data_IF_551534682955
#
_entry.id   IF_551534682955
#
_cell.length_a   1.000
_cell.length_b   1.000
_cell.length_c   1.000
_cell.angle_alpha   90.00
_cell.angle_beta   90.00
_cell.angle_gamma   90.00
#
_symmetry.space_group_name_H-M   'P 1'
#
loop_
_entity.id
_entity.type
_entity.pdbx_description
1 polymer ?
#
# COMPACT_ATOMS: atom_id res chain seq x y z
N UNK A 1 10.02 -12.45 -0.86
CA UNK A 1 8.95 -11.58 0.17
C UNK A 1 7.85 -10.66 -0.40
N UNK A 2 6.48 -10.98 0.45
CA UNK A 2 5.50 -10.85 0.26
C UNK A 2 4.99 -9.12 0.40
N UNK A 3 5.08 -8.06 -0.04
CA UNK A 3 5.19 -6.85 0.25
C UNK A 3 4.25 -5.93 0.92
N UNK A 4 3.08 -6.99 0.55
CA UNK A 4 1.30 -6.64 1.53
C UNK A 4 1.39 -7.21 3.04
N UNK A 5 2.48 -8.34 3.13
CA UNK A 5 2.19 -8.94 4.53
C UNK A 5 3.47 -7.68 5.40
N UNK A 6 3.77 -7.00 4.64
CA UNK A 6 5.47 -6.20 5.66
C UNK A 6 4.29 -5.24 6.48
N UNK A 7 4.46 -5.13 7.71
CA UNK A 7 3.83 -4.03 8.60
C UNK A 7 5.02 -3.20 9.18
N UNK A 8 6.26 -3.08 8.59
CA UNK A 8 7.20 -2.12 8.75
C UNK A 8 7.03 -0.58 7.48
N UNK A 9 5.82 -0.15 7.19
CA UNK A 9 5.92 0.85 6.19
C UNK A 9 5.71 2.35 7.21
N UNK A 10 6.12 3.05 6.11
CA UNK A 10 5.99 4.46 6.72
C UNK A 10 4.78 4.78 6.53
N UNK A 11 4.22 5.81 7.80
CA UNK A 11 3.02 6.28 7.92
C UNK A 11 3.09 7.90 7.92
N UNK A 12 2.00 8.65 7.63
CA UNK A 12 2.49 10.11 7.73
C UNK A 12 2.74 10.62 8.85
N UNK A 13 3.73 11.40 9.04
CA UNK A 13 5.11 12.41 10.21
C UNK A 13 6.37 10.90 9.62
N UNK A 14 6.25 9.91 9.57
CA UNK A 14 7.68 9.25 8.93
C UNK A 14 8.38 9.74 8.46
N UNK A 15 9.76 10.00 8.05
CA UNK A 15 10.83 10.96 7.50
C UNK A 15 10.97 10.17 6.13
N UNK A 16 10.28 8.89 6.21
CA UNK A 16 10.54 8.06 4.74
C UNK A 16 8.91 8.33 4.24
N UNK A 17 8.29 8.72 4.55
CA UNK A 17 6.83 9.08 4.08
C UNK A 17 6.99 9.94 3.29
N UNK A 18 6.08 9.37 1.38
CA UNK A 18 6.93 10.52 0.58
C UNK A 18 5.56 11.43 0.23
N UNK A 19 4.63 11.75 1.12
CA UNK A 19 3.31 12.22 1.13
C UNK A 19 3.03 12.66 2.17
N UNK A 20 3.85 13.31 3.01
CA UNK A 20 3.69 14.71 4.29
C UNK A 20 3.25 15.68 4.22
N UNK A 21 3.62 16.18 2.36
CA UNK A 21 2.76 17.53 2.30
C UNK A 21 1.35 17.26 2.35
N UNK A 22 0.34 16.27 2.42
CA UNK A 22 -0.58 15.52 1.77
C UNK A 22 -1.42 14.89 2.97
N UNK A 23 -0.69 15.07 3.80
CA UNK A 23 -1.58 13.80 5.40
C UNK A 23 -0.73 14.62 6.15
N UNK A 24 -1.72 14.41 6.98
CA UNK A 24 -1.04 14.96 8.96
C UNK A 24 -0.94 13.63 9.68
N UNK A 25 0.06 14.07 10.21
CA UNK A 25 1.11 13.03 11.33
C UNK A 25 -0.11 12.88 12.56
N UNK A 26 -0.07 11.37 13.31
CA UNK A 26 -1.34 11.07 14.26
C UNK A 26 -0.49 11.80 14.80
N UNK A 27 -1.92 12.28 16.15
CA UNK A 27 -1.21 13.42 16.94
C UNK A 27 -0.42 12.36 18.23
N UNK A 28 -0.72 11.61 18.47
CA UNK A 28 0.46 10.47 19.87
C UNK A 28 0.56 9.44 18.98
N UNK A 29 1.25 8.57 19.74
CA UNK A 29 1.30 7.37 20.28
C UNK A 29 0.29 6.14 19.56
N UNK A 30 -0.70 6.52 20.16
CA UNK A 30 -2.18 5.57 19.79
C UNK A 30 -2.78 5.40 19.19
N UNK A 31 -2.56 7.13 18.25
CA UNK A 31 -3.04 7.26 17.34
C UNK A 31 -2.20 6.39 16.11
N UNK A 32 -0.98 6.79 16.02
CA UNK A 32 -0.17 6.22 15.04
C UNK A 32 -0.18 4.56 15.04
N UNK A 33 -0.58 4.02 16.20
CA UNK A 33 -0.41 2.93 16.49
C UNK A 33 -1.63 1.54 15.73
N UNK A 34 -2.67 3.24 15.81
CA UNK A 34 -4.57 2.60 15.14
C UNK A 34 -4.06 2.77 13.76
N UNK A 35 -3.33 3.76 13.34
CA UNK A 35 -3.02 3.72 11.97
C UNK A 35 -2.36 2.61 11.20
N UNK A 36 -1.67 2.14 11.94
CA UNK A 36 -0.66 1.08 11.28
C UNK A 36 -1.11 0.10 11.48
N UNK A 37 -2.19 -0.53 12.44
CA UNK A 37 -3.22 -1.68 12.06
C UNK A 37 -4.18 -1.28 10.99
N UNK A 38 -4.68 -0.49 11.01
CA UNK A 38 -5.58 -0.19 10.40
C UNK A 38 -5.24 -0.10 8.95
N UNK A 39 -4.15 0.24 8.37
CA UNK A 39 -3.05 0.04 6.99
C UNK A 39 -3.03 -1.27 6.88
N UNK A 40 -2.33 -1.40 7.85
CA UNK A 40 -2.06 -3.13 7.37
C UNK A 40 -3.05 -4.27 7.13
N UNK A 41 -3.98 -3.71 7.89
CA UNK A 41 -5.24 -4.67 7.36
C UNK A 41 -5.75 -4.40 6.02
N UNK A 42 -5.63 -3.36 5.69
CA UNK A 42 -6.24 -2.49 4.00
C UNK A 42 -5.31 -3.14 3.07
N UNK A 43 -3.98 -2.91 3.38
CA UNK A 43 -2.76 -3.79 2.29
C UNK A 43 -3.05 -5.48 2.65
N UNK A 44 -3.74 -6.18 3.09
CA UNK A 44 -3.92 -7.56 3.49
C UNK A 44 -5.09 -7.70 2.24
N UNK A 45 -6.51 -6.96 3.03
CA UNK A 45 -7.43 -7.01 1.88
C UNK A 45 -6.73 -6.61 0.40
N UNK A 46 -6.28 -5.92 0.45
CA UNK A 46 -6.41 -5.40 -1.02
C UNK A 46 -5.30 -5.89 -2.12
N UNK A 47 -4.38 -6.54 -1.43
CA UNK A 47 -3.67 -7.70 -2.13
C UNK A 47 -4.29 -8.67 -2.55
N UNK A 48 -5.18 -9.73 -1.85
CA UNK A 48 -5.92 -10.45 -1.99
C UNK A 48 -6.96 -10.32 -3.16
N UNK A 49 -7.57 -9.17 -3.11
CA UNK A 49 -8.65 -8.89 -3.64
C UNK A 49 -7.65 -8.35 -5.47
N UNK A 50 -6.24 -7.78 -5.21
CA UNK A 50 -5.92 -7.49 -6.62
C UNK A 50 -5.56 -8.93 -7.30
N UNK A 51 -5.24 -9.90 -6.22
CA UNK A 51 -4.88 -10.91 -6.96
C UNK A 51 -5.65 -11.78 -7.74
N UNK A 52 -7.10 -11.57 -6.98
CA UNK A 52 -8.21 -12.05 -7.76
C UNK A 52 -8.66 -11.36 -8.79
N UNK A 53 -8.13 -10.56 -9.22
CA UNK A 53 -8.15 -9.40 -10.52
C UNK A 53 -7.52 -9.72 -11.74
N UNK A 54 -6.08 -9.61 -10.86
CA UNK A 54 -5.00 -9.65 -11.54
C UNK A 54 -4.81 -10.95 -12.41
N UNK A 55 -5.45 -12.40 -12.10
CA UNK A 55 -5.28 -14.01 -12.51
C UNK A 55 -6.52 -13.82 -13.24
N UNK A 56 -7.79 -12.96 -13.11
CA UNK A 56 -9.36 -13.43 -13.23
C UNK A 56 -9.39 -14.50 -14.49
N UNK A 57 -8.21 -14.68 -15.29
CA UNK A 57 -8.50 -15.55 -17.02
C UNK A 57 -7.59 -16.48 -16.74
N UNK A 58 -7.11 -16.78 -15.33
CA UNK A 58 -6.81 -18.14 -15.16
C UNK A 58 -4.85 -18.20 -14.57
N UNK A 59 -4.19 -19.48 -15.06
CA UNK A 59 -3.36 -19.03 -13.93
C UNK A 59 -2.10 -17.96 -14.33
N UNK A 60 -2.15 -16.98 -15.67
CA UNK A 60 -1.44 -15.89 -16.12
C UNK A 60 -1.66 -14.51 -15.73
N UNK A 61 -0.74 -14.11 -15.47
CA UNK A 61 -1.19 -12.11 -14.93
C UNK A 61 -1.51 -11.42 -16.15
N UNK A 62 -3.21 -10.45 -15.98
CA UNK A 62 -3.03 -9.95 -16.50
C UNK A 62 -2.01 -9.05 -17.27
N UNK A 63 -1.89 -9.08 -18.44
CA UNK A 63 -0.63 -7.51 -19.21
C UNK A 63 -1.51 -6.44 -19.10
N UNK A 64 -2.69 -5.85 -19.06
CA UNK A 64 -3.25 -4.74 -18.66
C UNK A 64 -2.98 -4.41 -17.34
N UNK A 65 -3.30 -5.00 -16.23
CA UNK A 65 -2.83 -4.58 -15.23
C UNK A 65 -1.61 -4.14 -15.19
N UNK A 66 -0.25 -5.66 -15.62
CA UNK A 66 1.11 -5.26 -15.58
C UNK A 66 1.71 -3.92 -16.10
N UNK A 67 0.75 -3.51 -16.85
CA UNK A 67 1.43 -2.27 -17.80
C UNK A 67 1.43 -1.36 -16.79
N UNK A 68 0.24 -0.97 -15.99
CA UNK A 68 0.82 0.02 -15.31
C UNK A 68 1.96 0.04 -14.21
N UNK A 69 2.74 -1.02 -13.73
CA UNK A 69 3.75 -1.24 -12.99
C UNK A 69 4.76 -0.03 -13.15
N UNK A 70 5.15 0.02 -13.91
CA UNK A 70 6.09 1.60 -14.05
C UNK A 70 5.66 2.58 -13.91
N UNK A 71 4.64 2.93 -13.81
CA UNK A 71 3.64 3.90 -13.69
C UNK A 71 3.31 4.43 -12.20
N UNK A 72 4.37 5.88 -12.05
CA UNK A 72 3.78 6.19 -10.13
C UNK A 72 2.70 7.19 -10.23
N UNK A 73 2.16 6.73 -9.28
CA UNK A 73 1.07 8.16 -9.14
C UNK A 73 1.67 8.74 -8.32
N UNK A 74 1.13 10.32 -8.76
CA UNK A 74 1.94 11.44 -8.31
C UNK A 74 3.13 11.36 -8.38
N UNK A 75 4.03 10.56 -9.56
CA UNK A 75 5.23 10.40 -9.73
C UNK A 75 6.28 10.48 -8.08
N UNK A 76 5.42 9.80 -7.21
CA UNK A 76 5.44 9.24 -5.65
C UNK A 76 5.69 7.17 -5.69
N UNK A 77 6.43 6.88 -5.02
CA UNK A 77 6.56 5.57 -4.33
C UNK A 77 6.43 5.46 -3.26
N UNK A 78 5.60 4.37 -2.48
CA UNK A 78 5.33 3.95 -1.05
C UNK A 78 6.65 3.10 -0.51
#
# INVERSE_FOLDING_TARGET
MNTALDTNFAIPGDASFPLNQAFEAPRDRNEAETLRQYIGQMRQELAMRLLARVYADGSTPSKWWLSFTKRKFMGKAL
#
